data_IF_684981542285
#
_entry.id   IF_684981542285
#
_cell.length_a   1.000
_cell.length_b   1.000
_cell.length_c   1.000
_cell.angle_alpha   90.00
_cell.angle_beta   90.00
_cell.angle_gamma   90.00
#
_symmetry.space_group_name_H-M   'P 1'
#
loop_
_entity.id
_entity.type
_entity.pdbx_description
1 polymer ?
#
# COMPACT_ATOMS: atom_id res chain seq x y z
N UNK A 1 -4.16 12.97 7.42
CA UNK A 1 -3.88 12.95 5.50
C UNK A 1 -3.05 11.68 5.35
N UNK A 2 -3.15 10.63 4.82
CA UNK A 2 -3.01 9.16 5.16
C UNK A 2 -1.39 9.12 4.06
N UNK A 3 -0.21 8.96 4.81
CA UNK A 3 0.93 8.75 4.23
C UNK A 3 1.65 7.49 4.43
N UNK A 4 1.58 6.78 2.80
CA UNK A 4 2.11 5.44 2.87
C UNK A 4 3.94 5.28 2.27
N UNK A 5 4.40 4.65 3.28
CA UNK A 5 6.16 4.47 2.70
C UNK A 5 5.95 2.90 2.69
N UNK A 6 7.02 2.68 1.63
CA UNK A 6 7.69 1.58 1.13
C UNK A 6 8.87 1.46 1.96
N UNK A 7 9.24 0.28 2.73
CA UNK A 7 10.74 0.15 3.36
C UNK A 7 11.36 -1.22 3.43
N UNK A 8 11.98 -1.64 2.66
CA UNK A 8 12.28 -2.98 2.29
C UNK A 8 13.11 -3.56 2.88
N UNK A 9 12.38 -4.07 4.60
CA UNK A 9 13.07 -4.52 5.24
C UNK A 9 12.01 -5.58 5.74
N UNK A 10 12.25 -6.40 6.80
CA UNK A 10 11.69 -7.65 7.54
C UNK A 10 10.67 -6.91 8.22
N UNK A 11 9.02 -7.32 8.20
CA UNK A 11 7.99 -7.16 9.02
C UNK A 11 8.18 -6.59 10.16
N UNK A 12 8.77 -7.04 11.23
CA UNK A 12 9.63 -6.31 12.49
C UNK A 12 10.23 -5.27 11.96
N UNK A 13 11.33 -4.73 11.33
CA UNK A 13 11.61 -3.64 11.08
C UNK A 13 10.65 -2.72 10.57
N UNK A 14 10.17 -3.30 10.11
CA UNK A 14 8.78 -1.61 9.09
C UNK A 14 7.94 -1.58 10.57
N UNK A 15 7.63 -2.27 11.53
CA UNK A 15 7.02 -2.35 12.40
C UNK A 15 7.43 -1.03 13.25
N UNK A 16 8.73 -1.85 13.53
CA UNK A 16 9.54 -0.33 14.30
C UNK A 16 9.98 0.50 13.52
N UNK A 17 10.06 0.65 12.15
CA UNK A 17 10.18 2.07 11.55
C UNK A 17 9.02 2.87 11.64
N UNK A 18 8.17 2.38 11.24
CA UNK A 18 6.63 2.52 11.39
C UNK A 18 6.24 3.45 12.90
N UNK A 19 6.35 2.87 13.93
CA UNK A 19 6.28 3.30 15.48
C UNK A 19 7.22 4.88 15.66
N UNK A 20 8.43 4.61 14.82
CA UNK A 20 9.34 5.90 15.18
C UNK A 20 8.92 7.07 14.21
N UNK A 21 8.43 6.85 13.26
CA UNK A 21 7.65 7.82 12.55
C UNK A 21 6.71 8.28 13.46
N UNK A 22 5.91 7.73 13.73
CA UNK A 22 4.44 8.18 14.65
C UNK A 22 5.10 8.61 15.58
N UNK A 23 5.86 8.45 16.61
CA UNK A 23 6.71 9.55 17.40
C UNK A 23 6.73 10.80 17.51
N UNK A 24 7.46 11.17 16.13
CA UNK A 24 8.20 12.24 15.66
C UNK A 24 7.10 12.60 14.40
N UNK A 25 5.91 12.67 14.37
CA UNK A 25 5.00 13.05 13.48
C UNK A 25 3.84 13.87 14.45
N UNK A 26 3.09 14.49 13.84
CA UNK A 26 1.87 15.20 14.24
C UNK A 26 0.98 14.40 14.01
N UNK A 27 0.00 14.29 15.14
CA UNK A 27 -1.38 12.94 14.84
C UNK A 27 -2.35 13.02 14.13
N UNK A 28 -2.00 14.51 13.02
CA UNK A 28 -2.88 14.37 11.73
C UNK A 28 -2.68 13.32 10.68
N UNK A 29 -1.58 13.36 10.82
CA UNK A 29 -1.25 11.74 9.60
C UNK A 29 -0.93 10.96 10.53
N UNK A 30 -1.63 9.45 9.70
CA UNK A 30 -2.30 8.37 9.64
C UNK A 30 -1.09 7.51 8.73
N UNK A 31 0.63 7.27 9.41
CA UNK A 31 1.42 6.22 8.77
C UNK A 31 0.97 5.00 7.88
N UNK A 32 1.04 4.67 7.25
CA UNK A 32 0.86 3.28 6.79
C UNK A 32 1.97 2.65 5.96
N UNK A 33 2.61 1.31 6.58
CA UNK A 33 3.44 0.97 5.69
C UNK A 33 3.04 -0.10 4.54
N UNK A 34 3.45 0.05 2.85
CA UNK A 34 2.94 -0.14 1.86
C UNK A 34 2.90 -2.03 1.65
N UNK A 35 3.74 -2.52 2.23
CA UNK A 35 4.16 -4.07 2.14
C UNK A 35 2.66 -4.87 2.76
N UNK A 36 2.98 -4.09 4.05
CA UNK A 36 1.95 -4.22 5.02
C UNK A 36 0.24 -4.06 4.69
N UNK A 37 0.04 -3.58 3.90
CA UNK A 37 -1.54 -3.12 3.70
C UNK A 37 -2.20 -4.56 2.66
N UNK A 38 -3.57 -5.00 2.92
CA UNK A 38 -3.97 -5.51 1.58
C UNK A 38 -3.91 -5.36 0.36
N UNK A 39 -3.88 -6.12 -0.65
CA UNK A 39 -3.76 -6.05 -1.60
C UNK A 39 -4.68 -5.44 -2.46
N UNK A 40 -5.94 -4.84 -1.98
CA UNK A 40 -6.88 -4.34 -2.46
C UNK A 40 -6.54 -2.85 -1.99
N UNK A 41 -6.00 -2.58 -0.85
CA UNK A 41 -5.68 -1.18 -0.64
C UNK A 41 -4.52 -0.80 -1.27
N UNK A 42 -3.41 -1.70 -1.28
CA UNK A 42 -2.01 -0.96 -2.01
C UNK A 42 -2.51 -0.60 -3.64
N UNK A 43 -3.13 -1.52 -3.80
CA UNK A 43 -4.18 -0.52 -5.32
C UNK A 43 -4.67 0.44 -5.34
N UNK A 44 -5.45 0.90 -3.92
CA UNK A 44 -5.89 2.28 -4.08
C UNK A 44 -4.54 3.36 -3.69
N UNK A 45 -3.68 2.65 -2.89
CA UNK A 45 -2.40 4.11 -2.37
C UNK A 45 -2.00 4.17 -4.18
N UNK A 46 -1.92 3.41 -4.66
CA UNK A 46 -0.79 3.85 -6.13
C UNK A 46 -1.66 5.40 -6.94
N UNK A 47 -3.05 5.29 -6.86
CA UNK A 47 -3.54 6.67 -7.14
C UNK A 47 -3.34 7.60 -6.11
N UNK A 48 -2.96 7.31 -5.44
CA UNK A 48 -1.93 8.64 -4.57
C UNK A 48 -0.85 9.31 -5.06
N UNK A 49 -0.57 10.62 -4.90
CA UNK A 49 0.46 11.27 -5.17
C UNK A 49 1.92 10.43 -4.52
N UNK A 50 2.93 10.65 -5.75
CA UNK A 50 4.17 10.19 -5.39
C UNK A 50 4.76 11.42 -4.40
N UNK A 51 5.12 11.28 -3.50
CA UNK A 51 5.98 12.59 -2.92
C UNK A 51 7.24 12.32 -2.59
N UNK A 52 7.89 10.94 -2.64
CA UNK A 52 9.23 10.72 -2.06
C UNK A 52 9.43 9.51 -3.18
N UNK A 53 10.67 9.47 -3.77
CA UNK A 53 11.31 8.11 -4.68
C UNK A 53 13.23 8.28 -4.52
N UNK A 54 13.46 7.47 -3.83
CA UNK A 54 14.84 7.27 -4.08
C UNK A 54 15.44 6.48 -5.17
N UNK A 55 15.03 5.41 -5.67
CA UNK A 55 15.23 4.36 -6.65
C UNK A 55 14.04 4.33 -7.74
N UNK A 56 14.50 4.08 -8.95
CA UNK A 56 13.45 3.54 -10.13
C UNK A 56 12.56 2.62 -9.97
N UNK A 57 12.86 1.63 -8.78
CA UNK A 57 12.05 0.59 -8.22
C UNK A 57 10.67 0.66 -8.00
N UNK A 58 9.73 1.77 -7.61
CA UNK A 58 8.46 1.85 -7.58
C UNK A 58 7.89 1.57 -8.59
N UNK A 59 8.41 2.01 -9.54
CA UNK A 59 7.85 1.11 -11.15
C UNK A 59 7.50 -0.05 -11.22
N UNK A 60 8.15 -0.92 -10.68
CA UNK A 60 8.28 -1.81 -10.52
C UNK A 60 7.36 -3.05 -9.64
N UNK A 61 7.60 -1.88 -8.37
CA UNK A 61 6.33 -2.11 -7.31
C UNK A 61 4.77 -2.06 -7.95
N UNK A 62 5.03 -1.09 -8.60
CA UNK A 62 3.44 -0.71 -8.82
C UNK A 62 2.72 -1.48 -9.93
N UNK A 63 4.00 -1.98 -11.25
CA UNK A 63 3.87 -2.65 -12.05
C UNK A 63 3.09 -4.32 -10.92
N UNK A 64 3.86 -4.74 -10.61
CA UNK A 64 3.78 -5.93 -9.76
C UNK A 64 2.58 -6.01 -9.03
N UNK A 65 2.08 -4.87 -8.34
CA UNK A 65 1.12 -4.64 -7.58
C UNK A 65 -0.03 -4.79 -8.37
N UNK A 66 -0.27 -3.89 -9.75
CA UNK A 66 -1.28 -4.26 -10.39
C UNK A 66 -1.69 -5.81 -11.02
N UNK A 67 -0.43 -5.97 -11.44
CA UNK A 67 -0.43 -7.50 -11.97
C UNK A 67 -1.36 -8.66 -11.20
N UNK A 68 -0.40 -8.50 -9.51
CA UNK A 68 -0.94 -9.69 -8.29
C UNK A 68 -2.59 -8.97 -8.51
N UNK A 69 -2.71 -7.75 -8.35
CA UNK A 69 -4.75 -7.02 -8.09
C UNK A 69 -5.25 -8.29 -9.04
N UNK A 70 -5.35 -7.66 -10.71
CA UNK A 70 -5.90 -8.01 -11.61
C UNK A 70 -6.02 -10.10 -11.13
N UNK A 71 -5.08 -10.65 -10.95
CA UNK A 71 -5.04 -12.21 -10.63
C UNK A 71 -6.25 -12.14 -9.85
N UNK A 72 -5.79 -11.72 -8.27
CA UNK A 72 -7.17 -11.43 -7.14
C UNK A 72 -8.15 -11.32 -7.25
N UNK A 73 -8.58 -10.18 -8.42
CA UNK A 73 -9.51 -8.85 -8.84
C UNK A 73 -11.17 -10.19 -8.54
N UNK A 74 -10.91 -10.82 -9.59
CA UNK A 74 -12.46 -11.72 -9.33
C UNK A 74 -12.85 -12.62 -8.44
N UNK A 75 -11.90 -13.17 -8.05
CA UNK A 75 -12.31 -13.39 -5.95
C UNK A 75 -12.64 -12.62 -5.05
N UNK A 76 -11.75 -11.26 -5.17
CA UNK A 76 -12.52 -10.23 -4.40
C UNK A 76 -13.48 -9.90 -4.50
N UNK A 77 -14.36 -9.41 -5.97
CA UNK A 77 -15.00 -9.15 -6.28
C UNK A 77 -16.70 -9.81 -6.39
N UNK A 78 -16.00 -10.76 -6.37
CA UNK A 78 -17.55 -11.99 -5.95
C UNK A 78 -17.68 -12.07 -4.39
N UNK A 79 -16.10 -12.08 -3.99
CA UNK A 79 -16.91 -12.23 -1.99
C UNK A 79 -17.51 -11.06 -2.03
N UNK A 80 -17.10 -9.71 -2.24
CA UNK A 80 -18.18 -7.84 -2.08
C UNK A 80 -19.41 -7.95 -2.69
N UNK A 81 -19.33 -9.08 -3.64
CA UNK A 81 -20.69 -9.02 -4.44
C UNK A 81 -20.84 -7.99 -5.69
N UNK A 82 -20.08 -7.37 -6.05
CA UNK A 82 -19.63 -6.51 -7.45
C UNK A 82 -19.70 -7.22 -8.65
N UNK A 83 -19.70 -8.26 -8.87
CA UNK A 83 -20.10 -8.95 -10.15
C UNK A 83 -21.53 -8.64 -10.35
N UNK A 84 -22.43 -8.42 -9.51
CA UNK A 84 -23.81 -8.90 -9.63
C UNK A 84 -24.65 -7.29 -10.55
N UNK A 85 -23.71 -6.10 -10.49
CA UNK A 85 -23.55 -5.39 -11.39
C UNK A 85 -23.26 -5.64 -12.60
N UNK A 86 -23.60 -5.89 -13.45
CA UNK A 86 -23.07 -6.06 -15.10
C UNK A 86 -24.57 -6.65 -15.96
#
# INVERSE_FOLDING_TARGET
>A
MDLCIYYNDTLEERQKFRLNILSGLNDIFDVQIFQDLPLYIRKDVLNGKLLYMKDKSIYEIARNTIEEFEDFRRGYYDAIGLEKIK
#
